data_IF_626436000818
#
_entry.id   IF_626436000818
#
_cell.length_a   1.000
_cell.length_b   1.000
_cell.length_c   1.000
_cell.angle_alpha   90.00
_cell.angle_beta   90.00
_cell.angle_gamma   90.00
#
_symmetry.space_group_name_H-M   'P 1'
#
loop_
_entity.id
_entity.type
_entity.pdbx_description
1 polymer ?
#
# COMPACT_ATOMS: atom_id res chain seq x y z
N UNK A 1 22.89 11.04 -30.59
CA UNK A 1 22.19 10.12 -29.41
C UNK A 1 20.90 10.32 -29.51
N UNK A 2 20.42 8.97 -30.18
CA UNK A 2 18.36 8.83 -29.50
C UNK A 2 18.77 8.17 -28.54
N UNK A 3 18.00 8.84 -27.39
CA UNK A 3 17.79 8.00 -26.00
C UNK A 3 16.69 7.09 -26.29
N UNK A 4 16.78 6.11 -26.14
CA UNK A 4 15.48 4.74 -26.39
C UNK A 4 14.72 5.43 -25.17
N UNK A 5 13.23 5.97 -25.94
CA UNK A 5 12.33 5.76 -24.95
C UNK A 5 11.89 5.11 -23.74
N UNK A 6 12.35 5.19 -22.38
CA UNK A 6 12.08 4.59 -21.28
C UNK A 6 10.22 3.69 -21.43
N UNK A 7 9.94 2.71 -21.87
CA UNK A 7 8.74 2.41 -21.47
C UNK A 7 8.48 1.91 -20.17
N UNK A 8 6.92 2.65 -19.66
CA UNK A 8 6.91 2.06 -18.22
C UNK A 8 5.53 1.61 -18.24
N UNK A 9 5.71 0.34 -17.77
CA UNK A 9 4.64 -0.97 -17.47
C UNK A 9 4.04 -0.90 -15.78
N UNK A 10 2.88 -0.45 -15.57
CA UNK A 10 2.53 -0.39 -14.26
C UNK A 10 2.75 -1.18 -13.52
N UNK A 11 2.04 -3.05 -13.84
CA UNK A 11 2.26 -4.29 -13.21
C UNK A 11 3.58 -4.65 -12.97
N UNK A 12 5.06 -3.66 -13.43
CA UNK A 12 6.02 -4.67 -13.06
C UNK A 12 7.06 -3.89 -11.75
N UNK A 13 6.21 -2.94 -11.23
CA UNK A 13 7.46 -3.20 -9.77
C UNK A 13 7.71 -3.91 -9.42
N UNK A 14 6.69 -4.53 -9.01
CA UNK A 14 7.35 -5.56 -8.07
C UNK A 14 8.44 -6.65 -8.76
N UNK A 15 8.18 -6.81 -10.03
CA UNK A 15 9.07 -7.43 -10.78
C UNK A 15 10.83 -6.63 -10.51
N UNK A 16 10.75 -5.22 -11.04
CA UNK A 16 12.05 -4.37 -10.88
C UNK A 16 12.51 -4.72 -9.55
N UNK A 17 11.84 -4.56 -8.36
CA UNK A 17 11.98 -4.89 -6.93
C UNK A 17 12.87 -5.90 -6.30
N UNK A 18 12.36 -7.53 -6.87
CA UNK A 18 12.68 -8.88 -6.58
C UNK A 18 14.12 -8.68 -7.47
N UNK A 19 14.16 -7.75 -8.86
CA UNK A 19 15.17 -8.14 -9.35
C UNK A 19 16.38 -7.24 -9.26
N UNK A 20 16.00 -6.21 -8.37
CA UNK A 20 17.03 -5.34 -7.94
C UNK A 20 17.73 -6.36 -6.04
N UNK A 21 16.50 -6.70 -5.41
CA UNK A 21 17.21 -7.67 -4.84
C UNK A 21 17.80 -8.70 -4.85
N UNK A 22 17.50 -9.67 -5.75
CA UNK A 22 18.47 -10.73 -6.46
C UNK A 22 19.74 -10.47 -6.58
N UNK A 23 20.40 -8.91 -7.50
CA UNK A 23 21.35 -9.00 -8.01
C UNK A 23 22.08 -7.70 -6.50
N UNK A 24 21.20 -7.40 -5.78
CA UNK A 24 22.09 -7.31 -4.44
C UNK A 24 22.09 -8.25 -3.82
N UNK A 25 21.65 -9.43 -3.66
CA UNK A 25 22.18 -10.84 -3.15
C UNK A 25 23.53 -11.22 -3.76
N UNK A 26 23.41 -11.10 -4.92
CA UNK A 26 24.69 -11.38 -5.81
C UNK A 26 25.85 -10.76 -5.43
N UNK A 27 25.73 -9.14 -5.58
CA UNK A 27 26.74 -8.28 -4.91
C UNK A 27 27.33 -8.81 -3.63
N UNK A 28 26.51 -9.08 -3.03
CA UNK A 28 26.72 -9.55 -1.10
C UNK A 28 27.36 -10.76 -0.83
N UNK A 29 26.95 -12.10 -2.04
CA UNK A 29 27.51 -13.29 -2.18
C UNK A 29 29.26 -13.00 -2.99
N UNK A 30 29.58 -12.14 -3.60
CA UNK A 30 30.70 -11.87 -4.21
C UNK A 30 31.95 -11.60 -3.34
N UNK A 31 31.42 -11.36 -1.99
CA UNK A 31 32.29 -11.40 -0.84
C UNK A 31 31.16 -11.19 0.72
N UNK A 32 31.36 -12.29 0.69
CA UNK A 32 30.36 -12.50 2.20
C UNK A 32 30.66 -11.51 3.48
N UNK A 33 29.87 -11.03 4.71
CA UNK A 33 30.22 -10.46 5.30
C UNK A 33 30.79 -8.88 5.09
N UNK A 34 31.32 -8.87 3.70
CA UNK A 34 31.36 -7.48 3.44
C UNK A 34 30.36 -6.05 4.06
N UNK A 35 29.11 -6.47 3.73
CA UNK A 35 28.26 -5.61 4.07
C UNK A 35 28.01 -5.33 5.26
N UNK A 36 28.04 -6.50 6.05
CA UNK A 36 28.29 -6.19 8.25
C UNK A 36 30.17 -6.01 8.26
N UNK A 37 30.82 -6.26 7.90
CA UNK A 37 32.03 -5.42 8.25
C UNK A 37 31.90 -3.84 8.01
N UNK A 38 31.12 -3.57 6.48
CA UNK A 38 31.16 -1.64 6.40
C UNK A 38 30.00 -1.12 7.84
N UNK A 39 28.87 -2.32 7.94
CA UNK A 39 27.94 -1.46 9.28
C UNK A 39 28.83 -1.45 10.72
N UNK A 40 29.82 -2.16 10.72
CA UNK A 40 30.40 -2.12 11.71
C UNK A 40 31.00 -0.85 12.10
N UNK A 41 32.00 -0.76 11.21
CA UNK A 41 32.76 0.44 10.63
C UNK A 41 31.93 1.71 10.76
N UNK A 42 30.89 2.03 10.13
CA UNK A 42 29.75 3.43 10.13
C UNK A 42 29.39 3.28 12.00
N UNK A 43 29.23 1.66 12.39
CA UNK A 43 28.52 2.26 13.87
C UNK A 43 29.48 2.35 15.32
N UNK A 44 30.74 2.08 14.49
CA UNK A 44 32.09 2.88 15.13
C UNK A 44 32.34 4.44 15.51
N UNK A 45 31.64 4.88 14.16
CA UNK A 45 31.62 6.43 14.19
C UNK A 45 30.47 7.22 14.31
N UNK A 46 29.10 6.28 14.65
CA UNK A 46 28.78 7.32 15.91
C UNK A 46 28.95 7.25 17.05
N UNK A 47 28.41 8.93 17.51
CA UNK A 47 28.15 9.08 18.84
C UNK A 47 27.68 7.71 19.88
N UNK A 48 28.42 8.27 21.30
CA UNK A 48 27.39 6.89 22.66
C UNK A 48 25.70 7.43 22.32
N UNK A 49 25.44 8.93 22.30
CA UNK A 49 24.15 8.96 22.06
C UNK A 49 23.11 8.21 20.91
N UNK A 50 24.22 8.31 20.02
CA UNK A 50 23.69 8.20 18.54
C UNK A 50 23.44 6.13 18.80
N UNK A 51 24.50 6.00 19.14
CA UNK A 51 24.30 4.13 19.17
C UNK A 51 23.41 4.04 20.38
N UNK A 52 23.07 4.40 21.17
CA UNK A 52 22.22 4.17 22.47
C UNK A 52 20.56 4.42 21.91
N UNK A 53 20.40 5.29 20.85
CA UNK A 53 19.20 5.79 20.69
C UNK A 53 18.93 4.84 19.41
N UNK A 54 19.98 4.50 18.96
CA UNK A 54 19.81 3.28 17.64
C UNK A 54 19.29 2.27 18.43
N UNK A 55 19.99 1.74 19.35
CA UNK A 55 19.86 0.30 20.18
C UNK A 55 18.43 0.26 20.68
N UNK A 56 17.70 1.63 21.42
CA UNK A 56 16.78 1.89 22.31
C UNK A 56 15.85 0.95 21.05
N UNK A 57 14.83 0.27 21.53
CA UNK A 57 13.49 0.16 21.06
C UNK A 57 12.38 1.21 20.41
N UNK A 58 12.26 1.45 19.05
CA UNK A 58 10.95 2.16 18.80
C UNK A 58 9.73 2.51 19.58
N UNK A 59 9.55 1.88 20.27
CA UNK A 59 8.74 2.10 20.73
C UNK A 59 8.75 2.62 22.62
N UNK A 60 10.44 2.30 23.19
CA UNK A 60 10.84 3.27 24.24
C UNK A 60 11.62 4.20 23.82
N UNK A 61 11.88 4.54 22.64
CA UNK A 61 12.63 6.33 22.54
C UNK A 61 11.67 7.45 22.98
N UNK A 62 12.63 8.17 23.45
CA UNK A 62 12.10 9.31 23.81
C UNK A 62 12.13 10.67 22.52
N UNK A 63 11.51 11.46 22.11
CA UNK A 63 11.54 12.16 21.52
C UNK A 63 13.15 12.69 20.65
N UNK A 64 13.84 12.74 21.53
CA UNK A 64 15.67 13.08 21.29
C UNK A 64 15.93 11.94 20.77
N UNK A 65 15.70 10.91 21.48
CA UNK A 65 16.52 9.71 20.81
C UNK A 65 15.76 9.08 19.27
N UNK A 66 14.32 9.71 18.90
CA UNK A 66 14.13 9.25 18.07
C UNK A 66 14.81 10.20 16.97
N UNK A 67 14.46 11.29 17.17
CA UNK A 67 16.02 11.93 16.17
C UNK A 67 17.48 11.65 16.02
N UNK A 68 17.66 10.86 16.98
CA UNK A 68 19.26 10.52 17.23
C UNK A 68 18.83 9.46 16.65
N UNK A 69 18.35 8.47 16.34
CA UNK A 69 18.25 7.29 15.74
C UNK A 69 18.09 7.26 14.76
N UNK A 70 17.27 8.44 13.69
CA UNK A 70 17.23 8.25 12.45
C UNK A 70 18.64 8.94 12.17
N UNK A 71 18.64 9.89 12.26
CA UNK A 71 20.41 10.24 11.74
C UNK A 71 21.60 9.45 12.06
N UNK A 72 20.97 8.13 13.39
CA UNK A 72 22.50 7.18 13.43
C UNK A 72 22.04 5.30 12.11
N UNK A 73 20.75 5.67 12.27
CA UNK A 73 19.90 4.72 10.73
C UNK A 73 20.74 5.06 9.30
N UNK A 74 20.62 6.31 9.36
CA UNK A 74 20.97 7.11 8.20
C UNK A 74 22.37 6.89 7.65
N UNK A 75 23.40 7.41 8.80
CA UNK A 75 24.87 7.29 9.03
C UNK A 75 25.61 5.93 8.66
N UNK A 76 24.42 4.94 9.04
CA UNK A 76 24.82 3.05 9.12
C UNK A 76 24.28 3.05 7.98
N UNK A 77 23.77 3.54 6.77
CA UNK A 77 22.65 2.69 5.72
C UNK A 77 24.18 2.25 5.06
N UNK A 78 24.29 0.89 4.70
CA UNK A 78 25.55 0.63 3.73
C UNK A 78 24.53 0.50 2.45
N UNK A 79 24.89 0.80 1.47
CA UNK A 79 23.94 0.51 -0.08
C UNK A 79 25.13 -0.16 -0.88
N UNK A 80 24.24 -0.93 -1.55
CA UNK A 80 24.84 -1.73 -2.51
C UNK A 80 25.87 -1.01 -3.59
N UNK A 81 26.01 0.04 -4.02
CA UNK A 81 26.74 0.64 -4.75
C UNK A 81 28.13 0.83 -3.51
N UNK A 82 27.82 1.17 -2.30
CA UNK A 82 29.17 0.99 -1.26
C UNK A 82 29.85 -0.09 -1.52
N UNK A 83 28.92 -1.18 -1.29
CA UNK A 83 29.30 -2.65 -1.15
C UNK A 83 30.43 -3.19 -2.73
N UNK A 84 29.81 -2.84 -3.64
CA UNK A 84 30.44 -3.15 -4.87
C UNK A 84 31.32 -2.35 -5.26
N UNK A 85 31.92 -0.93 -4.47
CA UNK A 85 32.91 -0.26 -4.73
C UNK A 85 34.11 -0.88 -3.59
N UNK A 86 33.64 -1.01 -2.82
CA UNK A 86 34.73 -2.02 -1.83
C UNK A 86 35.22 -3.39 -2.11
N UNK A 87 34.57 -4.40 -3.07
CA UNK A 87 35.12 -5.26 -3.72
C UNK A 87 36.25 -5.04 -4.49
N UNK A 88 37.33 -5.68 -4.44
CA UNK A 88 38.87 -5.31 -5.26
C UNK A 88 39.04 -6.90 -5.58
N UNK A 89 40.20 -6.36 -6.49
CA UNK A 89 40.53 -8.05 -7.07
C UNK A 89 39.89 -8.51 -8.45
N UNK A 90 39.86 -9.73 -8.60
CA UNK A 90 39.01 -10.05 -10.15
C UNK A 90 37.58 -9.99 -10.13
N UNK A 91 36.73 -10.08 -8.72
CA UNK A 91 35.63 -10.23 -9.05
C UNK A 91 34.87 -8.22 -9.04
N UNK A 92 36.23 -7.49 -8.94
CA UNK A 92 35.87 -5.76 -9.20
C UNK A 92 34.99 -5.70 -10.29
N UNK A 93 34.89 -6.24 -11.44
CA UNK A 93 34.57 -5.89 -12.51
C UNK A 93 32.88 -6.33 -12.57
N UNK A 94 32.50 -7.59 -12.10
CA UNK A 94 31.41 -8.30 -11.94
C UNK A 94 30.77 -7.43 -11.01
N UNK A 95 31.45 -7.10 -9.57
CA UNK A 95 30.71 -6.13 -8.43
C UNK A 95 30.16 -4.29 -8.69
N UNK A 96 31.05 -3.77 -10.15
CA UNK A 96 30.27 -3.09 -10.72
C UNK A 96 29.65 -3.29 -11.77
N UNK A 97 29.35 -4.18 -12.75
CA UNK A 97 28.52 -4.69 -12.92
C UNK A 97 27.14 -5.02 -12.93
N UNK A 98 26.91 -5.49 -11.67
CA UNK A 98 25.54 -6.08 -10.28
C UNK A 98 25.52 -4.64 -10.34
N UNK A 99 26.12 -3.74 -9.58
CA UNK A 99 25.64 -2.60 -8.81
C UNK A 99 25.24 -1.48 -9.84
N UNK A 100 25.61 -1.53 -11.42
CA UNK A 100 24.30 -0.63 -12.18
C UNK A 100 23.43 -1.43 -12.71
N UNK A 101 23.26 -2.43 -12.61
CA UNK A 101 22.02 -3.56 -12.62
C UNK A 101 21.30 -3.47 -11.76
N UNK A 102 21.33 -3.39 -10.30
CA UNK A 102 20.59 -3.11 -9.14
C UNK A 102 20.30 -1.33 -9.41
N UNK A 103 21.12 -0.68 -9.70
CA UNK A 103 20.86 0.65 -9.89
C UNK A 103 19.92 0.83 -10.70
N UNK A 104 19.84 0.36 -11.92
CA UNK A 104 18.55 0.14 -13.01
C UNK A 104 17.32 -0.33 -12.33
N UNK A 105 17.24 -1.15 -12.04
CA UNK A 105 16.09 -2.30 -11.25
C UNK A 105 15.42 -0.91 -9.97
N UNK A 106 16.26 -0.60 -9.10
CA UNK A 106 15.52 0.49 -8.20
C UNK A 106 14.68 1.57 -8.91
N UNK A 107 15.93 2.08 -9.82
CA UNK A 107 15.40 3.58 -10.65
C UNK A 107 13.58 2.78 -11.10
N UNK A 108 13.93 1.73 -12.33
CA UNK A 108 12.49 1.22 -12.54
C UNK A 108 11.55 1.86 -11.82
N UNK A 109 11.66 0.40 -10.67
CA UNK A 109 10.52 0.52 -9.39
C UNK A 109 10.11 2.05 -8.94
N UNK A 110 10.86 2.55 -8.68
CA UNK A 110 10.80 3.99 -8.30
C UNK A 110 9.56 4.54 -9.27
N UNK A 111 10.42 4.58 -10.54
CA UNK A 111 9.61 4.96 -11.20
C UNK A 111 8.01 4.85 -11.88
N UNK A 112 8.04 3.64 -11.93
CA UNK A 112 6.61 2.45 -11.66
C UNK A 112 5.75 3.42 -10.43
N UNK A 113 6.53 3.05 -9.13
CA UNK A 113 5.46 3.35 -8.36
C UNK A 113 5.31 4.78 -8.19
N UNK A 114 6.17 5.83 -8.90
CA UNK A 114 5.38 7.12 -8.83
C UNK A 114 4.44 7.46 -10.19
N UNK A 115 4.51 6.64 -10.90
CA UNK A 115 3.31 6.55 -12.49
C UNK A 115 1.83 6.03 -11.28
N UNK A 116 2.11 4.30 -10.50
CA UNK A 116 1.20 3.96 -10.16
C UNK A 116 0.35 5.03 -9.34
N UNK A 117 1.29 5.88 -8.09
CA UNK A 117 0.50 6.70 -7.80
C UNK A 117 -0.24 7.43 -7.86
N UNK A 118 0.41 8.48 -9.13
CA UNK A 118 -0.47 9.58 -10.08
C UNK A 118 -1.79 8.87 -10.50
N UNK A 119 -1.95 7.24 -11.17
CA UNK A 119 -3.44 7.30 -11.88
C UNK A 119 -3.73 6.54 -10.98
N UNK A 120 -3.62 6.49 -9.33
CA UNK A 120 -4.08 5.45 -8.57
C UNK A 120 -4.41 4.03 -9.10
N UNK A 121 -3.24 3.56 -9.43
CA UNK A 121 -3.01 1.73 -9.69
C UNK A 121 -3.43 1.19 -9.00
N UNK A 122 -2.86 0.67 -8.04
CA UNK A 122 -3.76 -0.22 -6.78
C UNK A 122 -5.20 -0.19 -6.43
N UNK A 123 -5.79 0.95 -6.20
CA UNK A 123 -6.97 0.94 -6.49
C UNK A 123 -7.92 0.30 -7.73
N UNK A 124 -7.33 0.83 -8.96
CA UNK A 124 -8.25 0.50 -9.86
C UNK A 124 -7.87 -1.42 -10.08
N UNK A 125 -6.57 -1.40 -9.46
CA UNK A 125 -6.21 -3.08 -9.37
C UNK A 125 -7.13 -3.88 -8.82
N UNK A 126 -7.17 -3.35 -7.51
CA UNK A 126 -7.88 -3.81 -6.58
C UNK A 126 -9.29 -4.11 -6.85
N UNK A 127 -10.03 -2.67 -6.93
CA UNK A 127 -11.51 -2.70 -7.73
C UNK A 127 -11.53 -3.80 -8.93
N UNK A 128 -10.90 -3.58 -9.84
CA UNK A 128 -11.15 -4.43 -11.05
C UNK A 128 -10.94 -6.04 -10.43
N UNK A 129 -9.83 -6.45 -9.74
CA UNK A 129 -10.15 -7.79 -9.06
C UNK A 129 -11.55 -8.19 -8.30
N UNK A 130 -11.85 -7.18 -7.20
CA UNK A 130 -13.04 -7.09 -6.11
C UNK A 130 -14.36 -7.14 -7.46
N UNK A 131 -14.69 -6.55 -8.82
CA UNK A 131 -15.84 -6.16 -9.80
C UNK A 131 -15.89 -7.51 -9.88
N UNK A 132 -14.91 -8.28 -10.08
CA UNK A 132 -15.01 -9.82 -11.10
C UNK A 132 -15.69 -10.59 -9.76
N UNK A 133 -15.89 -10.05 -8.72
CA UNK A 133 -16.86 -11.67 -7.59
C UNK A 133 -17.78 -11.51 -7.73
N UNK A 134 -18.46 -12.54 -7.58
CA UNK A 134 -19.83 -13.32 -7.54
C UNK A 134 -20.68 -11.95 -6.31
N UNK A 135 -20.05 -12.46 -5.38
CA UNK A 135 -20.42 -11.35 -4.34
C UNK A 135 -20.84 -10.01 -4.72
N UNK A 136 -19.84 -9.27 -5.32
CA UNK A 136 -19.69 -7.78 -5.33
C UNK A 136 -20.59 -7.64 -6.80
N UNK A 137 -20.42 -8.47 -7.27
CA UNK A 137 -22.22 -8.63 -8.94
C UNK A 137 -23.47 -8.37 -8.27
N UNK A 138 -23.17 -9.23 -6.84
CA UNK A 138 -24.46 -9.47 -6.30
C UNK A 138 -24.81 -8.42 -5.34
N UNK A 139 -23.80 -7.95 -5.16
CA UNK A 139 -24.27 -6.57 -3.93
C UNK A 139 -24.54 -5.39 -4.68
N UNK A 140 -23.70 -5.21 -5.90
CA UNK A 140 -23.70 -4.31 -6.91
C UNK A 140 -25.60 -3.61 -7.72
N UNK A 141 -25.67 -5.11 -7.91
CA UNK A 141 -27.46 -5.99 -8.49
C UNK A 141 -28.57 -5.21 -6.91
N UNK A 142 -27.95 -5.57 -6.01
CA UNK A 142 -29.15 -5.49 -4.86
C UNK A 142 -28.84 -3.87 -4.80
N UNK A 143 -27.91 -3.31 -4.64
CA UNK A 143 -28.35 -1.63 -4.35
C UNK A 143 -28.90 -0.89 -5.76
N UNK A 144 -28.60 -1.36 -6.97
CA UNK A 144 -29.33 -0.77 -8.03
C UNK A 144 -30.51 -1.01 -8.16
N UNK A 145 -31.20 -2.46 -7.68
CA UNK A 145 -32.58 -2.52 -7.34
C UNK A 145 -32.85 -1.81 -6.68
N UNK A 146 -32.46 -1.49 -5.39
CA UNK A 146 -33.31 -0.82 -4.61
C UNK A 146 -33.11 0.67 -5.24
N UNK A 147 -32.04 1.30 -5.60
CA UNK A 147 -32.31 2.57 -6.43
C UNK A 147 -33.58 2.36 -7.40
N UNK A 148 -34.38 1.45 -7.99
CA UNK A 148 -34.83 1.81 -8.94
C UNK A 148 -36.23 1.51 -8.17
N UNK A 149 -36.20 0.79 -7.20
CA UNK A 149 -37.66 0.83 -6.68
C UNK A 149 -37.46 1.48 -5.51
N UNK A 150 -36.88 2.48 -5.22
CA UNK A 150 -37.06 4.18 -4.76
C UNK A 150 -37.24 4.92 -5.83
N UNK A 151 -36.70 5.20 -6.66
CA UNK A 151 -36.85 5.86 -8.29
C UNK A 151 -38.64 5.34 -8.38
N UNK A 152 -39.15 4.58 -8.31
CA UNK A 152 -40.54 4.13 -8.28
C UNK A 152 -41.59 4.30 -7.07
N UNK A 153 -41.20 4.51 -6.27
CA UNK A 153 -41.32 5.20 -4.68
C UNK A 153 -42.23 3.99 -3.94
N UNK A 154 -41.74 2.80 -4.30
CA UNK A 154 -41.45 1.62 -3.54
C UNK A 154 -40.31 1.57 -2.54
N UNK A 155 -40.79 2.01 -1.30
CA UNK A 155 -39.88 2.19 0.14
C UNK A 155 -39.68 1.15 0.41
N UNK A 156 -40.40 0.18 0.25
CA UNK A 156 -40.39 -0.80 1.17
C UNK A 156 -39.33 -2.23 0.66
N UNK A 157 -40.09 -2.32 -1.09
CA UNK A 157 -38.83 -2.71 -1.85
C UNK A 157 -37.28 -2.32 -1.69
N UNK A 158 -37.27 -1.20 -2.34
CA UNK A 158 -36.07 -0.39 -1.85
C UNK A 158 -35.38 -0.70 -0.63
N UNK A 159 -36.05 -0.26 0.87
CA UNK A 159 -35.11 -0.61 2.34
C UNK A 159 -34.94 -2.10 2.32
N UNK A 160 -35.77 -3.39 1.86
CA UNK A 160 -35.26 -4.48 2.08
C UNK A 160 -34.51 -5.21 0.69
N UNK A 161 -34.26 -4.28 -0.20
CA UNK A 161 -32.84 -4.35 -1.45
C UNK A 161 -31.45 -3.77 -0.77
N UNK A 162 -31.12 -2.79 -0.23
CA UNK A 162 -30.74 -2.18 0.32
C UNK A 162 -30.26 -3.36 1.53
N UNK A 163 -31.25 -3.82 2.18
CA UNK A 163 -30.77 -4.46 3.89
C UNK A 163 -29.82 -5.43 3.00
N UNK A 164 -30.54 -6.36 2.28
CA UNK A 164 -29.54 -7.51 1.72
C UNK A 164 -28.39 -7.05 1.16
N UNK A 165 -28.31 -5.84 0.59
CA UNK A 165 -27.15 -5.25 -0.61
C UNK A 165 -26.32 -4.58 0.37
N UNK A 166 -26.25 -4.18 1.95
CA UNK A 166 -25.35 -4.52 2.45
C UNK A 166 -24.65 -5.67 3.12
N UNK A 167 -25.53 -6.33 3.24
CA UNK A 167 -24.93 -7.65 4.21
C UNK A 167 -24.32 -8.68 3.10
N UNK A 168 -24.65 -8.06 1.84
CA UNK A 168 -23.78 -8.99 1.00
C UNK A 168 -22.14 -8.02 0.56
N UNK A 169 -22.48 -6.47 0.35
CA UNK A 169 -21.06 -5.68 1.20
C UNK A 169 -20.62 -6.16 2.19
N UNK A 170 -20.74 -6.83 2.93
CA UNK A 170 -20.35 -7.29 4.74
C UNK A 170 -19.24 -8.29 3.99
N UNK A 171 -20.33 -9.28 3.53
CA UNK A 171 -19.07 -10.33 3.04
C UNK A 171 -17.84 -9.88 1.46
N UNK A 172 -18.35 -8.83 0.94
CA UNK A 172 -17.33 -8.33 -0.12
C UNK A 172 -16.05 -7.59 0.59
N UNK A 173 -16.52 -6.99 1.66
CA UNK A 173 -15.50 -6.76 2.28
C UNK A 173 -14.39 -7.16 3.31
N UNK A 174 -15.05 -8.34 3.72
CA UNK A 174 -14.25 -9.12 4.67
C UNK A 174 -13.38 -10.37 3.54
N UNK A 175 -14.02 -10.62 2.33
CA UNK A 175 -12.55 -10.57 1.57
C UNK A 175 -11.83 -9.75 1.10
N UNK A 176 -12.14 -8.10 0.83
CA UNK A 176 -11.27 -7.44 0.25
C UNK A 176 -10.98 -6.47 1.35
N UNK A 177 -10.51 -6.78 2.66
CA UNK A 177 -9.89 -5.40 3.60
C UNK A 177 -9.63 -4.39 3.20
N UNK A 178 -8.99 -4.48 2.44
CA UNK A 178 -8.03 -3.20 1.54
C UNK A 178 -9.12 -2.09 0.98
N UNK A 179 -9.67 -2.89 0.99
CA UNK A 179 -10.41 -1.31 -0.05
C UNK A 179 -11.60 -0.93 0.88
N UNK A 180 -11.59 -1.22 2.27
CA UNK A 180 -12.26 -0.45 3.44
C UNK A 180 -11.72 1.18 3.41
N UNK A 181 -10.30 1.63 3.97
CA UNK A 181 -9.79 2.87 3.69
C UNK A 181 -9.56 3.47 2.73
N UNK A 182 -10.32 3.23 1.36
CA UNK A 182 -10.18 3.91 0.44
C UNK A 182 -11.10 5.00 0.14
N UNK A 183 -10.57 6.16 0.00
CA UNK A 183 -11.57 7.28 0.11
C UNK A 183 -12.30 7.68 -1.00
N UNK A 184 -12.36 6.97 -2.62
CA UNK A 184 -12.98 7.10 -3.87
C UNK A 184 -14.45 5.64 -3.35
N UNK A 185 -13.88 4.65 -2.94
CA UNK A 185 -14.87 3.32 -2.58
C UNK A 185 -15.67 3.87 -1.43
N UNK A 186 -14.95 4.51 -0.13
CA UNK A 186 -15.84 4.86 0.64
C UNK A 186 -16.88 6.16 0.46
N UNK A 187 -16.60 6.83 -0.42
CA UNK A 187 -17.07 8.10 -0.65
C UNK A 187 -18.55 7.58 -1.35
N UNK A 188 -18.31 6.12 -2.60
CA UNK A 188 -19.42 6.13 -2.82
C UNK A 188 -20.50 5.04 -1.99
N UNK A 189 -20.07 4.34 -1.01
CA UNK A 189 -20.97 3.48 -0.37
C UNK A 189 -21.19 4.78 0.80
N UNK A 190 -20.45 5.71 1.28
CA UNK A 190 -21.46 6.64 2.19
C UNK A 190 -22.90 7.12 1.24
N UNK A 191 -22.39 7.62 0.07
CA UNK A 191 -23.35 8.16 -0.77
C UNK A 191 -25.03 7.16 -0.64
N UNK A 192 -24.94 5.65 -1.00
CA UNK A 192 -25.02 4.62 -0.70
C UNK A 192 -26.35 4.56 0.82
N UNK A 193 -25.17 4.74 2.08
CA UNK A 193 -25.83 4.71 3.29
C UNK A 193 -26.55 6.29 3.78
N UNK A 194 -26.35 7.16 2.76
CA UNK A 194 -27.04 8.46 3.30
C UNK A 194 -28.40 8.31 2.52
N UNK A 195 -28.74 7.78 1.29
CA UNK A 195 -29.77 7.56 0.62
C UNK A 195 -30.95 6.60 1.34
N UNK A 196 -29.87 5.10 1.95
CA UNK A 196 -30.81 4.51 2.81
C UNK A 196 -31.69 5.11 4.01
N UNK A 197 -30.99 5.84 4.63
CA UNK A 197 -31.24 6.94 5.98
C UNK A 197 -32.16 7.22 5.20
N UNK A 198 -32.23 8.11 3.82
CA UNK A 198 -33.57 8.79 3.51
C UNK A 198 -34.29 7.83 3.67
N UNK A 199 -34.79 7.18 2.86
CA UNK A 199 -35.25 5.66 2.61
C UNK A 199 -36.10 5.24 4.20
N UNK A 200 -34.83 4.90 4.89
CA UNK A 200 -36.08 4.58 6.19
C UNK A 200 -36.52 5.71 7.24
N UNK A 201 -35.99 7.25 7.13
CA UNK A 201 -36.97 8.48 7.70
C UNK A 201 -38.10 8.28 6.71
N UNK A 202 -38.46 8.11 5.68
CA UNK A 202 -39.63 8.46 4.82
C UNK A 202 -40.63 7.17 5.34
N UNK A 203 -40.21 6.18 6.02
CA UNK A 203 -40.97 4.84 6.45
C UNK A 203 -41.18 5.00 8.05
N UNK A 204 -41.16 6.18 8.50
CA UNK A 204 -40.76 6.42 9.80
C UNK A 204 -39.69 5.63 10.49
N UNK A 205 -38.82 4.94 9.90
CA UNK A 205 -38.07 3.45 10.71
C UNK A 205 -36.69 4.43 11.13
N UNK A 206 -35.88 4.16 12.22
CA UNK A 206 -34.69 4.39 12.77
C UNK A 206 -33.75 4.00 12.03
N UNK A 207 -32.50 4.22 11.82
CA UNK A 207 -31.42 4.20 11.54
C UNK A 207 -30.68 2.75 12.36
N UNK A 208 -30.38 1.47 12.15
CA UNK A 208 -29.88 0.54 12.61
C UNK A 208 -28.92 1.23 14.24
N UNK A 209 -28.83 0.84 15.14
CA UNK A 209 -27.55 1.21 16.75
C UNK A 209 -26.67 0.02 15.42
N UNK A 210 -26.83 -1.48 15.70
CA UNK A 210 -25.69 -2.43 14.88
C UNK A 210 -25.64 -2.73 13.45
N UNK A 211 -25.44 -1.23 12.67
CA UNK A 211 -25.72 -1.00 11.26
C UNK A 211 -24.47 -2.03 11.13
N UNK A 212 -24.52 -2.52 9.73
CA UNK A 212 -23.97 -4.05 9.14
C UNK A 212 -22.37 -3.31 8.80
N UNK A 213 -22.46 -2.41 8.07
CA UNK A 213 -21.16 -1.31 7.98
C UNK A 213 -20.78 0.17 8.68
N UNK A 214 -20.73 -0.12 9.99
CA UNK A 214 -20.61 0.84 10.65
C UNK A 214 -18.84 1.21 10.33
N UNK A 215 -18.27 0.44 10.45
CA UNK A 215 -16.90 0.53 9.92
C UNK A 215 -16.40 1.42 9.00
N UNK A 216 -17.36 1.81 7.72
CA UNK A 216 -17.16 2.46 6.79
C UNK A 216 -17.79 3.56 7.01
N UNK A 217 -18.69 3.59 7.78
CA UNK A 217 -19.27 5.24 8.79
C UNK A 217 -17.89 5.70 9.91
N UNK A 218 -17.60 4.81 10.31
CA UNK A 218 -16.48 5.29 11.36
C UNK A 218 -15.25 5.91 10.36
N UNK A 219 -14.82 5.21 9.45
CA UNK A 219 -13.19 5.13 8.17
C UNK A 219 -14.15 6.48 7.90
N UNK A 220 -14.93 6.88 7.47
CA UNK A 220 -15.34 7.82 6.01
C UNK A 220 -15.95 9.18 6.41
N UNK A 221 -16.55 8.74 8.42
CA UNK A 221 -16.92 10.15 8.44
C UNK A 221 -16.47 11.58 8.40
N UNK A 222 -16.30 12.63 7.72
CA UNK A 222 -16.23 13.88 7.30
C UNK A 222 -16.06 14.49 8.67
N UNK A 223 -14.87 15.28 9.06
CA UNK A 223 -14.45 15.77 10.79
C UNK A 223 -15.52 16.94 10.95
#
# INVERSE_FOLDING_TARGET
MTREPIVIRLNEQELFEENARKVIEQIDALKPGLREELLQKKRAELTDEQRQALDTPRQQRTADQRSLAAEAEELTEVNFAEVAREITGPDRRQAVKLAVEAAKNKRMAKLVSRYRYIVNFDYWRLRAKMEQDDLTISARKLIYEGNQAFGEGDLTTARRKFDEGFATWRKVLDKFPEMLPNPIFGSEMMEVIKRYRYILGKLDGEFPKDFILQDIIDEHKEP
#
